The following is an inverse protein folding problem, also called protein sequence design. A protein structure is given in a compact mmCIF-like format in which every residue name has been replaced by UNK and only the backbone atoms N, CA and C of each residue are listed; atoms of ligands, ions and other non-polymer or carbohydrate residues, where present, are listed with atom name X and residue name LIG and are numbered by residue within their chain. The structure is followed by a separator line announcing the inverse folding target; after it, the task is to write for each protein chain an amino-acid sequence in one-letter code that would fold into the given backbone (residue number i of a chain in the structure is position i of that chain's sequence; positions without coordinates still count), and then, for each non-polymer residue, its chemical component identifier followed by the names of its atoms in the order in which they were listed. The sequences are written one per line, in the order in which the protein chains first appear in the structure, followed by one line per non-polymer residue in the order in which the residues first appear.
data_IF_695298096084
#
_entry.id   IF_695298096084
#
_cell.length_a   1.000
_cell.length_b   1.000
_cell.length_c   1.000
_cell.angle_alpha   90.00
_cell.angle_beta   90.00
_cell.angle_gamma   90.00
#
_symmetry.space_group_name_H-M   'P 1'
#
loop_
_entity.id
_entity.type
_entity.pdbx_description
1 polymer ?
#
# COMPACT_ATOMS: atom_id res chain seq x y z
N UNK A 1 -3.01 9.09 28.02
CA UNK A 1 -1.35 7.91 28.47
C UNK A 1 -0.99 6.87 27.31
N UNK A 2 0.23 7.13 26.68
CA UNK A 2 0.96 6.14 25.96
C UNK A 2 0.67 4.82 26.37
N UNK A 3 0.96 3.42 25.85
CA UNK A 3 0.12 2.14 26.18
C UNK A 3 1.65 1.53 26.43
N UNK A 4 1.75 1.18 27.39
CA UNK A 4 3.39 0.02 27.58
C UNK A 4 2.96 -0.89 27.76
N UNK A 5 3.58 -1.69 26.61
CA UNK A 5 2.97 -3.47 26.96
C UNK A 5 3.96 -4.04 28.28
N UNK A 6 3.14 -5.06 29.04
CA UNK A 6 3.45 -5.50 29.99
C UNK A 6 4.77 -5.78 29.93
N UNK A 7 6.18 -5.86 30.89
CA UNK A 7 7.40 -6.42 30.51
C UNK A 7 8.48 -5.51 29.58
N UNK A 8 7.28 -4.19 29.21
CA UNK A 8 9.13 -3.39 28.44
C UNK A 8 8.81 -2.00 29.92
N UNK A 9 9.55 -1.53 29.51
CA UNK A 9 10.59 -0.10 30.15
C UNK A 9 10.76 0.60 29.31
N UNK A 10 9.91 1.90 30.05
CA UNK A 10 10.00 3.20 28.59
C UNK A 10 11.98 3.63 28.88
N UNK A 11 12.28 3.89 27.92
CA UNK A 11 13.82 4.20 27.63
C UNK A 11 13.60 6.00 27.54
N UNK A 12 12.46 6.43 26.35
CA UNK A 12 12.31 8.03 25.96
C UNK A 12 11.14 8.41 25.58
N UNK A 13 10.37 9.34 26.14
CA UNK A 13 9.63 10.14 25.78
C UNK A 13 9.81 10.57 24.86
N UNK A 14 8.51 11.28 23.60
CA UNK A 14 8.79 11.78 22.76
C UNK A 14 8.13 12.16 22.00
N UNK A 15 7.78 13.07 21.22
CA UNK A 15 6.30 14.55 20.57
C UNK A 15 6.52 13.83 19.26
N UNK A 16 5.82 13.61 18.72
CA UNK A 16 5.35 12.96 17.67
C UNK A 16 5.40 14.16 16.73
N UNK A 17 6.26 14.36 15.33
CA UNK A 17 6.61 15.35 14.62
C UNK A 17 5.29 16.07 14.07
N UNK A 18 4.53 15.24 13.48
CA UNK A 18 3.25 15.18 12.97
C UNK A 18 1.98 15.37 13.96
N UNK A 19 2.02 14.71 14.65
CA UNK A 19 0.58 14.72 15.61
C UNK A 19 0.33 15.86 16.72
N UNK A 20 2.24 16.15 17.20
CA UNK A 20 2.44 16.89 18.60
C UNK A 20 1.82 15.85 19.65
N UNK A 21 1.24 14.39 19.49
CA UNK A 21 0.98 14.29 20.41
C UNK A 21 2.26 13.10 21.11
N UNK A 22 2.31 12.48 22.73
CA UNK A 22 3.72 12.21 23.27
C UNK A 22 3.27 10.62 22.64
N UNK A 23 4.74 9.91 22.86
CA UNK A 23 4.68 8.58 22.37
C UNK A 23 5.89 7.74 23.27
N UNK A 24 6.08 6.57 23.36
CA UNK A 24 7.19 6.09 24.03
C UNK A 24 8.28 5.69 23.14
N UNK A 25 9.42 5.25 23.73
CA UNK A 25 10.06 4.30 23.09
C UNK A 25 10.95 3.13 23.95
N UNK A 26 10.56 1.93 23.73
CA UNK A 26 10.88 1.05 25.15
C UNK A 26 12.29 0.60 24.94
N UNK A 27 12.42 -0.35 25.78
CA UNK A 27 13.89 -1.18 25.77
C UNK A 27 14.01 -2.01 24.74
N UNK A 28 13.06 -2.48 24.17
CA UNK A 28 12.60 -3.67 23.38
C UNK A 28 12.87 -2.95 22.20
N UNK A 29 11.97 -2.01 21.82
CA UNK A 29 12.20 -1.14 20.68
C UNK A 29 13.57 -0.61 20.09
N UNK A 30 14.49 0.07 21.21
CA UNK A 30 15.84 0.33 21.00
C UNK A 30 16.91 -1.42 20.66
N UNK A 31 16.45 -2.15 21.69
CA UNK A 31 16.81 -3.59 20.82
C UNK A 31 16.28 -4.17 19.60
N UNK A 32 14.86 -3.84 19.40
CA UNK A 32 15.16 -4.54 17.62
C UNK A 32 15.62 -3.60 16.88
N UNK A 33 15.89 -2.20 17.04
CA UNK A 33 16.54 -1.04 15.95
C UNK A 33 17.79 -1.67 16.25
N UNK A 34 18.10 -2.33 17.33
CA UNK A 34 19.78 -2.75 17.10
C UNK A 34 19.90 -4.00 16.33
N UNK A 35 19.30 -5.00 16.71
CA UNK A 35 19.42 -5.89 15.54
C UNK A 35 19.20 -6.07 14.45
N UNK A 36 18.32 -4.91 13.88
CA UNK A 36 17.44 -4.64 12.32
C UNK A 36 18.98 -4.32 11.90
N UNK A 37 19.67 -3.21 12.56
CA UNK A 37 20.32 -2.31 11.94
C UNK A 37 21.28 -2.68 11.08
N UNK A 38 21.91 -2.34 9.69
CA UNK A 38 22.32 -3.17 8.43
C UNK A 38 23.51 -2.99 9.01
N UNK A 39 24.56 -3.56 8.55
CA UNK A 39 26.37 -3.81 8.43
C UNK A 39 26.38 -4.23 6.94
N UNK A 40 27.38 -2.97 7.03
CA UNK A 40 27.90 -2.76 5.57
C UNK A 40 29.70 -2.89 5.47
N UNK A 41 30.10 -3.39 5.49
CA UNK A 41 31.67 -3.32 5.60
C UNK A 41 32.09 -3.62 6.82
N UNK A 42 31.75 -4.82 7.36
CA UNK A 42 31.63 -4.73 8.65
C UNK A 42 31.92 -3.69 9.31
N UNK A 43 30.86 -2.46 9.49
CA UNK A 43 30.42 -1.44 10.06
C UNK A 43 29.02 -1.35 10.21
N UNK A 44 28.47 -1.22 11.43
CA UNK A 44 27.16 -1.12 11.81
C UNK A 44 26.74 -0.10 12.11
N UNK A 45 25.50 0.32 11.06
CA UNK A 45 24.84 1.83 11.34
C UNK A 45 23.75 1.73 11.63
N UNK A 46 23.55 2.39 13.06
CA UNK A 46 22.73 2.54 13.90
C UNK A 46 21.22 2.96 13.44
N UNK A 47 20.29 2.34 13.76
CA UNK A 47 18.88 3.03 13.40
C UNK A 47 18.41 4.00 13.89
N UNK A 48 17.86 5.27 14.14
CA UNK A 48 17.82 6.29 15.01
C UNK A 48 16.27 5.82 15.48
N UNK A 49 15.99 5.92 16.95
CA UNK A 49 14.54 6.29 17.25
C UNK A 49 13.93 6.97 16.52
N UNK A 50 12.31 6.59 16.69
CA UNK A 50 11.68 7.10 15.48
C UNK A 50 10.80 8.31 16.15
N UNK A 51 11.09 9.89 15.06
CA UNK A 51 10.34 10.57 15.22
C UNK A 51 8.93 10.81 14.73
N UNK A 52 7.96 9.52 14.42
CA UNK A 52 6.78 9.28 14.15
C UNK A 52 6.02 8.48 15.80
N UNK A 53 5.28 8.95 16.03
CA UNK A 53 3.99 7.95 17.36
C UNK A 53 4.15 6.48 15.91
N UNK A 54 3.69 5.35 16.87
CA UNK A 54 3.07 4.01 16.40
C UNK A 54 2.00 4.23 15.21
N UNK A 55 0.89 5.25 15.84
CA UNK A 55 -0.23 5.54 15.26
C UNK A 55 0.04 5.79 13.68
N UNK A 56 0.28 7.46 13.72
CA UNK A 56 1.00 8.06 12.53
C UNK A 56 1.99 7.12 11.77
N UNK A 57 2.88 6.28 11.95
CA UNK A 57 3.85 5.43 11.20
C UNK A 57 2.83 4.47 10.62
N UNK A 58 1.63 3.59 11.36
CA UNK A 58 0.81 3.16 10.63
C UNK A 58 -0.43 3.71 9.65
N UNK A 59 -0.57 4.53 10.08
CA UNK A 59 -1.00 5.70 9.43
C UNK A 59 -0.92 5.84 7.71
N UNK A 60 0.74 6.66 8.06
CA UNK A 60 1.51 6.49 6.57
C UNK A 60 1.57 5.34 6.02
N UNK A 61 2.17 4.10 6.28
CA UNK A 61 2.12 2.53 5.65
C UNK A 61 0.90 2.29 5.19
N UNK A 62 -0.51 2.62 5.52
CA UNK A 62 -1.31 2.31 4.97
C UNK A 62 -2.11 3.69 4.27
N UNK A 63 -1.37 4.64 4.07
CA UNK A 63 -1.54 5.73 2.86
C UNK A 63 -1.46 5.36 1.61
N UNK A 64 -0.69 4.59 1.40
CA UNK A 64 -0.15 3.29 0.38
C UNK A 64 -1.41 2.03 -0.38
N UNK A 65 -2.06 1.90 0.36
CA UNK A 65 -3.10 0.62 0.30
C UNK A 65 -4.75 1.16 0.51
N UNK A 66 -5.13 1.76 -0.83
CA UNK A 66 -6.52 1.40 -1.08
C UNK A 66 -7.73 0.34 -1.25
N UNK A 67 -7.94 -0.28 -0.27
CA UNK A 67 -8.96 -1.48 -0.83
C UNK A 67 -10.06 -1.03 -1.05
N UNK A 68 -10.88 -0.33 0.19
CA UNK A 68 -12.26 -0.48 0.18
C UNK A 68 -12.62 0.72 -0.45
N UNK A 69 -12.07 1.83 -0.54
CA UNK A 69 -12.78 2.82 -1.29
C UNK A 69 -12.52 2.45 -3.33
N UNK A 70 -13.53 2.01 -3.75
CA UNK A 70 -14.08 2.25 -4.88
C UNK A 70 -14.65 3.48 -5.52
N UNK A 71 -14.26 3.57 -6.88
CA UNK A 71 -14.64 4.49 -7.53
C UNK A 71 -14.97 4.24 -9.34
N UNK A 72 -16.32 4.51 -9.88
CA UNK A 72 -16.75 4.37 -10.63
C UNK A 72 -15.36 5.48 -11.92
N UNK A 73 -14.78 5.07 -12.83
CA UNK A 73 -13.81 5.68 -13.56
C UNK A 73 -13.54 5.43 -15.10
N UNK A 74 -13.05 5.69 -15.53
CA UNK A 74 -12.54 5.07 -16.94
C UNK A 74 -11.06 4.57 -17.30
N UNK A 75 -10.93 3.59 -18.29
CA UNK A 75 -9.38 3.31 -18.21
C UNK A 75 -9.02 4.03 -19.44
N UNK A 76 -7.43 4.53 -18.71
CA UNK A 76 -6.58 5.80 -19.04
C UNK A 76 -6.47 4.99 -20.92
N UNK A 77 -6.03 3.89 -21.30
CA UNK A 77 -6.02 2.97 -23.02
C UNK A 77 -7.05 3.17 -23.46
N UNK A 78 -8.22 2.32 -22.96
CA UNK A 78 -9.31 2.09 -23.81
C UNK A 78 -10.36 3.03 -23.70
N UNK A 79 -10.27 4.17 -22.87
CA UNK A 79 -11.85 4.42 -22.10
C UNK A 79 -13.04 4.13 -21.89
N UNK A 80 -13.21 2.92 -21.73
CA UNK A 80 -13.71 2.33 -20.99
C UNK A 80 -13.99 2.55 -19.97
N UNK A 81 -15.50 2.32 -19.25
CA UNK A 81 -15.89 2.01 -17.84
C UNK A 81 -15.34 1.52 -17.18
N UNK A 82 -15.28 1.68 -15.93
CA UNK A 82 -14.54 0.00 -14.75
C UNK A 82 -14.80 1.34 -13.55
N UNK A 83 -14.51 -0.39 -12.58
CA UNK A 83 -14.58 0.24 -11.38
C UNK A 83 -12.90 0.31 -10.84
N UNK A 84 -12.28 1.30 -10.34
CA UNK A 84 -11.42 1.64 -9.77
C UNK A 84 -10.74 1.98 -7.97
N UNK A 85 -9.85 1.21 -7.54
CA UNK A 85 -9.58 2.05 -6.25
C UNK A 85 -8.76 3.39 -6.61
N UNK A 86 -8.51 4.00 -7.54
CA UNK A 86 -8.38 5.12 -7.64
C UNK A 86 -9.31 5.95 -7.87
N UNK A 87 -9.47 7.47 -7.19
CA UNK A 87 -10.39 8.20 -8.11
C UNK A 87 -9.94 8.95 -9.13
N UNK A 88 -11.06 9.53 -9.72
CA UNK A 88 -10.95 10.20 -11.62
C UNK A 88 -9.97 11.02 -11.62
N UNK A 89 -10.29 12.09 -10.31
CA UNK A 89 -8.99 13.29 -10.11
C UNK A 89 -7.44 12.88 -9.80
N UNK A 90 -7.02 11.71 -9.71
CA UNK A 90 -5.63 11.01 -9.33
C UNK A 90 -4.73 11.24 -10.78
N UNK A 91 -3.59 11.55 -10.18
CA UNK A 91 -2.63 11.91 -11.17
C UNK A 91 -1.84 10.32 -11.60
N UNK A 92 -2.36 9.11 -11.45
CA UNK A 92 -1.99 8.07 -12.34
C UNK A 92 -2.65 7.63 -13.11
N UNK A 93 -2.13 7.51 -14.03
CA UNK A 93 -2.45 6.49 -15.24
C UNK A 93 -3.54 5.21 -14.70
N UNK A 94 -4.14 4.47 -15.52
CA UNK A 94 -5.21 3.78 -14.90
C UNK A 94 -5.64 2.86 -15.79
N UNK A 95 -5.49 1.63 -16.02
CA UNK A 95 -5.76 0.27 -16.97
C UNK A 95 -6.75 -0.51 -16.05
N UNK A 96 -7.69 -1.08 -16.84
CA UNK A 96 -8.58 -1.90 -16.63
C UNK A 96 -7.86 -2.98 -16.48
N UNK A 97 -8.17 -3.98 -15.26
CA UNK A 97 -7.32 -5.26 -14.79
C UNK A 97 -7.26 -6.44 -16.43
N UNK A 98 -8.25 -6.23 -17.14
CA UNK A 98 -8.07 -6.96 -17.90
C UNK A 98 -7.32 -6.60 -18.88
N UNK A 99 -6.94 -5.36 -19.38
CA UNK A 99 -6.03 -4.49 -20.12
C UNK A 99 -4.73 -4.61 -19.80
N UNK A 100 -4.86 -4.24 -18.49
CA UNK A 100 -3.05 -4.48 -17.75
C UNK A 100 -2.52 -5.70 -17.98
N UNK A 101 -3.07 -6.98 -17.97
CA UNK A 101 -3.04 -8.42 -18.40
C UNK A 101 -2.95 -8.51 -19.58
N UNK A 102 -3.19 -7.45 -20.36
CA UNK A 102 -3.29 -7.38 -22.08
C UNK A 102 -1.76 -7.83 -22.69
N UNK A 103 -1.53 -7.67 -23.84
CA UNK A 103 -0.51 -7.86 -24.39
C UNK A 103 -0.85 -5.95 -25.15
N UNK A 104 -1.97 -5.21 -24.86
CA UNK A 104 -2.14 -4.03 -25.62
C UNK A 104 -0.75 -3.02 -25.12
N UNK A 105 -0.10 -3.31 -23.81
CA UNK A 105 0.56 -2.08 -23.24
C UNK A 105 2.07 -3.26 -22.84
N UNK A 106 3.18 -2.38 -23.19
CA UNK A 106 5.15 -2.71 -22.82
C UNK A 106 5.57 -2.37 -21.67
N UNK A 107 5.18 -2.68 -20.15
CA UNK A 107 6.11 -1.65 -19.48
C UNK A 107 7.66 -1.87 -19.60
N UNK A 108 7.87 -2.51 -20.56
CA UNK A 108 9.36 -1.91 -20.73
C UNK A 108 9.55 -0.42 -21.37
N UNK A 109 8.89 0.00 -22.33
CA UNK A 109 8.50 1.69 -22.66
C UNK A 109 8.66 2.44 -21.44
N UNK A 110 8.27 1.99 -20.33
CA UNK A 110 8.58 3.31 -19.46
C UNK A 110 9.86 2.99 -18.64
N UNK A 111 10.56 2.25 -18.92
CA UNK A 111 11.83 1.83 -18.59
C UNK A 111 13.00 3.21 -18.67
N UNK A 112 13.71 3.57 -17.58
CA UNK A 112 14.56 4.87 -17.71
C UNK A 112 15.73 4.74 -17.28
N UNK A 113 16.93 5.05 -17.67
CA UNK A 113 18.41 5.02 -17.20
C UNK A 113 18.35 5.91 -15.48
N UNK A 114 19.19 5.10 -14.87
CA UNK A 114 19.12 5.95 -13.18
C UNK A 114 20.13 6.65 -13.73
N UNK A 115 19.81 8.23 -13.15
CA UNK A 115 20.83 9.39 -12.73
C UNK A 115 21.11 9.44 -11.58
N UNK A 116 22.74 9.14 -11.62
CA UNK A 116 23.09 9.55 -10.46
C UNK A 116 23.35 10.39 -10.15
N UNK A 117 23.07 11.58 -10.46
CA UNK A 117 22.89 12.83 -9.78
C UNK A 117 21.79 13.46 -9.55
N UNK A 118 20.90 12.37 -9.30
CA UNK A 118 19.69 12.96 -8.48
C UNK A 118 19.57 11.92 -7.98
N UNK A 119 18.45 12.52 -6.34
CA UNK A 119 18.05 10.82 -5.01
C UNK A 119 17.20 10.22 -5.87
N UNK A 120 17.34 8.67 -5.57
CA UNK A 120 16.41 7.83 -5.87
C UNK A 120 15.04 8.31 -5.86
N UNK A 121 14.66 8.91 -4.88
CA UNK A 121 13.07 9.16 -4.28
C UNK A 121 12.40 9.91 -5.70
N UNK A 122 13.17 10.76 -5.95
CA UNK A 122 13.06 11.71 -7.03
C UNK A 122 12.35 11.05 -8.41
N UNK A 123 13.33 10.27 -8.91
CA UNK A 123 13.40 9.33 -9.67
C UNK A 123 12.16 8.20 -9.70
N UNK A 124 12.46 7.51 -8.65
CA UNK A 124 11.44 6.58 -8.26
C UNK A 124 9.76 7.59 -8.40
N UNK A 125 9.54 8.66 -7.69
CA UNK A 125 8.36 9.10 -7.73
C UNK A 125 7.63 9.83 -9.30
N UNK A 126 8.78 9.99 -10.02
CA UNK A 126 8.36 10.27 -11.86
C UNK A 126 7.98 8.66 -12.48
N UNK A 127 9.00 7.94 -12.04
CA UNK A 127 8.63 6.81 -12.76
C UNK A 127 7.35 6.56 -12.11
N UNK A 128 6.95 6.19 -10.65
CA UNK A 128 5.86 5.71 -10.20
C UNK A 128 4.43 6.11 -10.34
N UNK A 129 4.82 7.46 -11.05
CA UNK A 129 3.44 8.32 -12.08
C UNK A 129 2.97 8.09 -12.70
N UNK A 130 4.39 7.74 -14.02
CA UNK A 130 4.36 7.51 -15.30
C UNK A 130 3.94 6.07 -15.67
N UNK A 131 4.15 5.16 -15.21
CA UNK A 131 3.42 3.85 -15.08
C UNK A 131 2.51 3.59 -14.79
N UNK A 132 1.68 3.06 -15.78
CA UNK A 132 -0.39 2.43 -15.47
C UNK A 132 0.01 1.52 -14.31
N UNK A 133 -1.22 1.65 -13.64
CA UNK A 133 -1.36 1.33 -12.79
C UNK A 133 -2.91 0.09 -13.18
N UNK A 134 -2.97 -0.78 -12.19
CA UNK A 134 -4.02 -1.62 -12.53
C UNK A 134 -5.17 -1.32 -11.62
N UNK A 135 -6.29 -0.82 -12.04
CA UNK A 135 -7.87 -0.08 -11.70
C UNK A 135 -7.97 -0.97 -10.13
N UNK A 136 -8.15 -2.00 -9.97
CA UNK A 136 -8.45 -3.15 -8.87
C UNK A 136 -7.62 -4.43 -8.88
N UNK A 137 -7.44 -5.23 -7.90
CA UNK A 137 -7.30 -5.87 -7.82
C UNK A 137 -7.75 -7.05 -7.75
N UNK A 138 -8.50 -7.60 -8.84
CA UNK A 138 -8.79 -9.24 -9.07
C UNK A 138 -8.33 -10.36 -9.59
N UNK A 139 -8.55 -11.16 -9.56
CA UNK A 139 -8.35 -12.24 -10.01
C UNK A 139 -8.81 -13.15 -10.80
N UNK A 140 -8.90 -13.96 -11.00
CA UNK A 140 -9.42 -15.10 -11.67
C UNK A 140 -10.58 -15.57 -11.37
N UNK A 141 -11.98 -16.11 -12.25
CA UNK A 141 -13.13 -16.55 -11.35
C UNK A 141 -13.81 -15.72 -10.49
N UNK A 142 -13.82 -14.39 -10.94
CA UNK A 142 -15.33 -13.61 -10.54
C UNK A 142 -16.28 -13.16 -11.65
N UNK A 143 -17.37 -14.00 -10.78
CA UNK A 143 -18.83 -13.66 -11.68
C UNK A 143 -19.59 -13.11 -10.65
N UNK A 144 -20.23 -11.84 -11.58
CA UNK A 144 -21.30 -11.09 -11.27
C UNK A 144 -20.79 -10.25 -9.56
N UNK A 145 -19.38 -9.71 -9.41
CA UNK A 145 -18.58 -9.08 -8.51
C UNK A 145 -17.47 -8.02 -8.90
N UNK A 146 -18.35 -7.55 -9.26
CA UNK A 146 -17.73 -6.21 -10.05
C UNK A 146 -17.19 -5.04 -8.90
N UNK A 147 -17.83 -5.18 -7.74
CA UNK A 147 -17.44 -4.25 -7.17
C UNK A 147 -16.29 -4.65 -5.48
N UNK A 148 -16.32 -5.51 -5.84
CA UNK A 148 -14.86 -6.38 -5.16
C UNK A 148 -13.54 -6.19 -5.22
N UNK A 149 -12.30 -6.19 -4.57
CA UNK A 149 -10.84 -5.55 -4.46
C UNK A 149 -10.13 -6.71 -3.96
N UNK A 150 -9.38 -6.67 -4.08
CA UNK A 150 -8.27 -7.77 -3.24
C UNK A 150 -9.30 -9.13 -3.81
N UNK A 151 -10.06 -9.50 -4.37
CA UNK A 151 -10.61 -10.89 -3.82
C UNK A 151 -10.23 -11.57 -5.73
N UNK A 152 -10.27 -12.92 -5.00
CA UNK A 152 -10.72 -14.14 -6.38
C UNK A 152 -11.59 -14.89 -5.84
N UNK A 153 -12.03 -15.62 -7.36
CA UNK A 153 -13.21 -16.93 -7.31
C UNK A 153 -14.71 -16.88 -6.82
N UNK A 154 -15.09 -15.15 -6.65
CA UNK A 154 -15.71 -14.57 -5.74
C UNK A 154 -17.05 -14.74 -6.79
N UNK A 155 -18.58 -15.28 -5.97
CA UNK A 155 -19.33 -14.98 -7.27
C UNK A 155 -21.08 -14.49 -6.65
N UNK A 156 -21.62 -13.16 -7.31
CA UNK A 156 -22.66 -12.64 -6.87
C UNK A 156 -21.90 -12.07 -5.32
N UNK A 157 -21.11 -11.23 -5.54
CA UNK A 157 -20.51 -10.66 -3.92
C UNK A 157 -20.29 -9.11 -4.53
N UNK A 158 -20.88 -8.18 -3.11
CA UNK A 158 -20.31 -6.54 -3.42
C UNK A 158 -20.27 -6.16 -2.38
N UNK A 159 -18.85 -5.54 -2.33
CA UNK A 159 -17.84 -4.50 -1.54
C UNK A 159 -17.47 -5.69 -0.50
N UNK A 160 -16.66 -6.74 -1.13
CA UNK A 160 -15.88 -7.92 -0.63
C UNK A 160 -14.57 -7.54 -0.98
N UNK A 161 -13.29 -7.19 0.35
CA UNK A 161 -12.08 -7.24 0.06
C UNK A 161 -11.44 -8.44 0.91
N UNK A 162 -10.17 -8.64 0.51
CA UNK A 162 -9.25 -9.50 0.53
C UNK A 162 -9.62 -10.43 0.94
N UNK A 163 -10.77 -11.43 -0.22
CA UNK A 163 -11.17 -12.46 0.36
C UNK A 163 -11.36 -13.29 -0.99
N UNK A 164 -11.27 -14.36 -0.90
CA UNK A 164 -11.76 -15.62 -1.72
C UNK A 164 -12.79 -16.68 -1.75
N UNK A 165 -13.11 -16.95 -2.78
CA UNK A 165 -14.00 -18.18 -2.91
C UNK A 165 -15.19 -17.62 -2.20
N UNK A 166 -15.74 -16.76 -2.32
CA UNK A 166 -17.14 -16.38 -1.43
C UNK A 166 -17.81 -16.48 -3.02
N UNK A 167 -19.32 -17.04 -2.17
CA UNK A 167 -20.69 -16.71 -2.86
C UNK A 167 -21.74 -15.77 -2.00
N UNK A 168 -22.70 -15.26 -2.65
CA UNK A 168 -23.63 -14.09 -2.37
C UNK A 168 -23.07 -13.67 -0.85
N UNK A 169 -21.98 -13.04 -1.05
CA UNK A 169 -21.34 -12.25 0.15
C UNK A 169 -21.42 -10.94 0.12
N UNK A 170 -21.71 -10.48 1.17
CA UNK A 170 -21.87 -8.78 1.05
C UNK A 170 -20.86 -7.90 2.17
N UNK A 171 -20.90 -6.87 2.03
CA UNK A 171 -19.79 -5.88 2.77
C UNK A 171 -18.75 -6.80 4.00
N UNK A 172 -18.32 -7.57 3.32
CA UNK A 172 -16.90 -8.65 3.98
C UNK A 172 -15.37 -8.02 3.79
N UNK A 173 -14.88 -8.47 4.65
CA UNK A 173 -13.27 -8.70 4.79
C UNK A 173 -12.75 -10.01 5.02
N UNK A 174 -11.71 -10.77 4.06
CA UNK A 174 -11.11 -11.45 4.87
C UNK A 174 -12.54 -12.79 4.81
N UNK A 175 -13.14 -12.81 4.44
CA UNK A 175 -13.95 -13.49 3.73
C UNK A 175 -13.77 -15.03 3.13
N UNK A 176 -13.27 -16.22 3.88
CA UNK A 176 -13.05 -17.26 2.79
C UNK A 176 -13.91 -18.37 3.29
N UNK A 177 -14.42 -19.22 2.09
CA UNK A 177 -14.90 -20.07 2.09
C UNK A 177 -13.07 -21.74 2.27
#
# INVERSE_FOLDING_TARGET
MSFVPSGESIVETKKCQLSGQDFVVTDKDVKFLDEIAPVFNWQKYAIPTPTLSPAERMRRRLSFRNERSLHLSKCDLTGKQMVSMYPTWSKYKVYDKDVWYSDDWDPFEYGRDFDFDRTFFEQFEELFVDVPRMGRVQQSGMENSDFCNCASKCKNSYLCFSSNQNEDCYYSTFANQ
#
